data_IF_835584656354
#
_entry.id   IF_835584656354
#
_cell.length_a   1.000
_cell.length_b   1.000
_cell.length_c   1.000
_cell.angle_alpha   90.00
_cell.angle_beta   90.00
_cell.angle_gamma   90.00
#
_symmetry.space_group_name_H-M   'P 1'
#
loop_
_entity.id
_entity.type
_entity.pdbx_description
1 polymer ?
#
# COMPACT_ATOMS: atom_id res chain seq x y z
N UNK A 1 20.32 -30.40 9.01
CA UNK A 1 19.69 -29.55 10.26
C UNK A 1 18.90 -28.37 9.45
N UNK A 2 18.05 -28.29 9.13
CA UNK A 2 16.96 -26.77 8.91
C UNK A 2 17.21 -26.20 9.86
N UNK A 3 17.17 -24.86 9.85
CA UNK A 3 17.40 -23.70 9.89
C UNK A 3 16.11 -23.47 10.13
N UNK A 4 14.77 -23.75 10.86
CA UNK A 4 13.31 -22.50 10.46
C UNK A 4 13.54 -21.31 10.82
N UNK A 5 13.77 -20.73 10.09
CA UNK A 5 13.99 -19.18 9.82
C UNK A 5 12.65 -18.66 10.40
N UNK A 6 13.05 -18.18 11.36
CA UNK A 6 12.03 -17.20 12.38
C UNK A 6 11.97 -16.01 11.92
N UNK A 7 12.37 -15.80 10.56
CA UNK A 7 12.45 -14.34 9.97
C UNK A 7 10.61 -14.47 9.38
N UNK A 8 10.08 -15.24 9.10
CA UNK A 8 8.81 -15.04 8.40
C UNK A 8 8.06 -14.61 9.50
N UNK A 9 7.91 -14.16 11.00
CA UNK A 9 7.24 -13.85 12.04
C UNK A 9 7.51 -12.23 11.92
N UNK A 10 7.89 -11.58 11.32
CA UNK A 10 8.12 -10.53 11.59
C UNK A 10 7.19 -9.06 11.27
N UNK A 11 6.69 -9.20 12.32
CA UNK A 11 5.95 -8.46 12.84
C UNK A 11 5.16 -6.89 11.89
N UNK A 12 4.19 -7.65 10.85
CA UNK A 12 3.55 -6.56 10.46
C UNK A 12 2.96 -5.23 11.46
N UNK A 13 3.77 -4.31 11.84
CA UNK A 13 3.04 -3.26 12.90
C UNK A 13 1.83 -3.29 12.31
N UNK A 14 0.65 -3.29 13.09
CA UNK A 14 -0.59 -3.37 12.50
C UNK A 14 -0.86 -1.81 13.04
N UNK A 15 -1.54 -0.64 12.27
CA UNK A 15 -1.76 0.74 12.11
C UNK A 15 -3.51 0.04 12.62
N UNK A 16 -4.16 -0.11 13.83
CA UNK A 16 -5.65 0.61 13.69
C UNK A 16 -5.63 1.58 13.50
N UNK A 17 -7.06 1.67 12.54
CA UNK A 17 -7.61 2.75 12.41
C UNK A 17 -9.14 2.85 13.31
N UNK A 18 -9.87 3.93 13.32
CA UNK A 18 -11.13 4.01 13.81
C UNK A 18 -11.98 3.35 13.39
N UNK A 19 -11.55 3.22 11.80
CA UNK A 19 -12.46 2.63 10.89
C UNK A 19 -12.71 0.97 10.77
N UNK A 20 -11.99 0.72 11.35
CA UNK A 20 -11.21 -1.04 11.35
C UNK A 20 -10.37 -1.23 9.94
N UNK A 21 -9.75 -0.14 9.62
CA UNK A 21 -9.16 -0.36 8.72
C UNK A 21 -8.17 -0.72 8.93
N UNK A 22 -7.38 -1.74 9.02
CA UNK A 22 -5.59 -2.40 9.63
C UNK A 22 -5.01 -1.89 7.84
N UNK A 23 -4.12 -0.58 8.21
CA UNK A 23 -3.02 -0.26 7.13
C UNK A 23 -1.61 -1.09 7.91
N UNK A 24 -1.03 -2.29 7.48
CA UNK A 24 0.36 -2.42 7.84
C UNK A 24 1.07 -1.95 6.87
N UNK A 25 2.35 -1.55 7.84
CA UNK A 25 3.70 -0.64 7.82
C UNK A 25 4.25 -2.13 6.63
N UNK A 26 5.09 -1.35 5.74
CA UNK A 26 5.86 -2.72 4.92
C UNK A 26 6.89 -3.38 5.44
N UNK A 27 7.03 -4.59 5.69
CA UNK A 27 8.23 -5.01 6.10
C UNK A 27 9.48 -4.53 5.72
N UNK A 28 10.37 -4.77 7.06
CA UNK A 28 11.62 -3.42 6.78
C UNK A 28 12.54 -4.12 5.27
N UNK A 29 12.77 -5.35 4.76
CA UNK A 29 13.44 -5.47 4.09
C UNK A 29 12.70 -5.04 2.61
N UNK A 30 11.21 -5.33 2.51
CA UNK A 30 10.61 -4.55 1.49
C UNK A 30 10.94 -2.45 1.41
N UNK A 31 10.83 -1.65 2.67
CA UNK A 31 11.19 -0.65 2.46
C UNK A 31 12.68 -0.84 1.85
N UNK A 32 13.29 -1.55 2.40
CA UNK A 32 14.67 -1.34 1.85
C UNK A 32 14.85 -1.63 0.66
N UNK A 33 14.26 -2.64 -0.65
CA UNK A 33 13.86 -2.58 -1.56
C UNK A 33 13.12 -1.60 -2.29
N UNK A 34 12.63 -0.90 -2.01
CA UNK A 34 11.85 0.05 -2.35
C UNK A 34 12.66 0.69 -2.38
N UNK A 35 13.68 1.61 -1.36
CA UNK A 35 14.57 2.60 -0.95
C UNK A 35 15.87 2.48 -2.32
N UNK A 36 16.37 1.30 -2.56
CA UNK A 36 17.20 0.78 -3.51
C UNK A 36 16.93 0.98 -5.10
N UNK A 37 15.58 0.56 -4.98
CA UNK A 37 15.04 0.58 -6.54
C UNK A 37 14.43 2.13 -7.12
N UNK A 38 14.60 2.78 -6.12
CA UNK A 38 13.95 4.45 -5.96
C UNK A 38 15.04 5.36 -6.84
N UNK A 39 16.75 4.88 -6.51
CA UNK A 39 18.15 5.37 -6.61
C UNK A 39 17.52 6.92 -6.42
N UNK A 40 17.71 7.34 -5.44
CA UNK A 40 17.06 8.80 -4.91
C UNK A 40 18.50 9.26 -4.73
N UNK A 41 18.82 10.40 -5.47
CA UNK A 41 19.69 11.49 -5.41
C UNK A 41 19.11 13.06 -4.16
N UNK A 42 20.30 13.91 -3.94
CA UNK A 42 20.24 15.09 -3.65
C UNK A 42 19.28 15.97 -4.12
N UNK A 43 18.17 16.89 -3.21
CA UNK A 43 17.44 17.83 -4.40
C UNK A 43 16.39 17.42 -5.17
N UNK A 44 16.01 15.75 -4.86
CA UNK A 44 14.95 15.63 -5.92
C UNK A 44 13.68 15.91 -5.67
N UNK A 45 12.51 16.02 -6.22
CA UNK A 45 11.30 16.19 -5.72
C UNK A 45 10.78 14.72 -6.28
N UNK A 46 10.47 14.09 -4.86
CA UNK A 46 9.83 12.87 -4.57
C UNK A 46 8.06 12.31 -4.64
N UNK A 47 7.23 12.04 -5.00
CA UNK A 47 5.90 11.75 -5.02
C UNK A 47 6.04 10.44 -4.03
N UNK A 48 5.10 10.26 -2.59
CA UNK A 48 4.98 9.20 -2.45
C UNK A 48 3.57 8.80 -2.32
N UNK A 49 2.85 7.88 -2.75
CA UNK A 49 1.28 7.11 -2.82
C UNK A 49 1.17 6.38 -1.90
N UNK A 50 0.27 6.72 -1.03
CA UNK A 50 0.32 5.53 0.08
C UNK A 50 1.06 5.88 1.34
N UNK A 51 0.58 6.83 2.03
CA UNK A 51 1.35 6.99 3.42
C UNK A 51 1.90 6.02 4.43
N UNK A 52 0.64 5.30 4.65
CA UNK A 52 0.59 3.93 5.63
C UNK A 52 1.85 4.22 7.12
N UNK A 53 1.71 5.62 7.32
CA UNK A 53 2.28 6.01 8.80
C UNK A 53 3.73 6.88 8.83
N UNK A 54 3.94 7.22 7.48
CA UNK A 54 4.83 8.24 6.95
C UNK A 54 6.17 7.54 7.12
N UNK A 55 6.38 6.38 7.85
CA UNK A 55 7.62 6.40 7.73
C UNK A 55 9.38 6.21 6.48
N UNK A 56 8.49 5.45 5.40
CA UNK A 56 8.91 5.21 3.79
C UNK A 56 9.46 7.44 3.60
N UNK A 57 8.33 7.80 3.78
CA UNK A 57 8.38 9.59 3.49
C UNK A 57 9.19 10.32 4.47
N UNK A 58 10.02 9.56 5.99
CA UNK A 58 11.01 9.87 6.35
C UNK A 58 12.08 10.14 5.88
N UNK A 59 12.17 8.53 5.67
CA UNK A 59 13.95 8.18 4.89
C UNK A 59 13.84 8.75 3.43
N UNK A 60 13.09 8.80 2.75
CA UNK A 60 13.21 9.65 1.57
C UNK A 60 13.49 10.92 1.64
N UNK A 61 12.85 11.56 2.86
CA UNK A 61 13.18 13.10 2.95
C UNK A 61 14.43 13.19 3.22
N UNK A 62 15.31 12.32 4.35
CA UNK A 62 16.54 12.46 4.89
C UNK A 62 17.53 12.01 3.75
N UNK A 63 17.35 11.51 2.27
CA UNK A 63 18.18 10.78 0.58
C UNK A 63 18.23 12.02 0.76
N UNK A 64 17.04 12.95 -0.07
CA UNK A 64 16.76 14.15 -1.03
C UNK A 64 17.36 15.14 -0.23
N UNK A 65 17.43 15.62 1.04
CA UNK A 65 17.95 16.41 1.67
C UNK A 65 16.84 18.12 1.86
N UNK A 66 17.54 18.77 2.48
CA UNK A 66 17.11 20.06 2.08
C UNK A 66 16.40 20.98 1.51
N UNK A 67 17.21 20.43 -0.08
CA UNK A 67 16.68 21.44 -1.40
C UNK A 67 15.79 19.81 -1.88
N UNK A 68 15.83 19.31 -1.34
CA UNK A 68 14.57 17.98 -2.25
C UNK A 68 13.23 18.25 -1.73
N UNK A 69 12.07 17.64 -2.38
CA UNK A 69 10.73 17.82 -1.52
C UNK A 69 10.08 16.59 -1.75
N UNK A 70 9.30 16.15 -0.63
CA UNK A 70 8.72 14.34 -0.70
C UNK A 70 7.10 15.28 -0.42
N UNK A 71 6.21 14.72 -1.50
CA UNK A 71 4.91 15.17 -1.58
C UNK A 71 4.36 13.73 -1.28
N UNK A 72 3.42 13.73 -0.44
CA UNK A 72 3.17 12.62 0.19
C UNK A 72 1.44 11.97 -0.07
N UNK A 73 0.57 11.43 -0.49
CA UNK A 73 -0.57 11.56 -0.87
C UNK A 73 -0.88 10.20 -0.26
N UNK A 74 -2.17 10.15 0.34
CA UNK A 74 -2.80 9.36 1.12
C UNK A 74 -4.28 9.36 0.37
N UNK A 75 -4.87 8.50 0.63
CA UNK A 75 -6.46 8.62 0.67
C UNK A 75 -7.71 8.54 1.32
N UNK A 76 -6.81 7.91 2.95
CA UNK A 76 -7.38 7.94 4.43
C UNK A 76 -6.92 9.66 4.82
N UNK A 77 -7.87 10.53 4.78
CA UNK A 77 -8.13 11.76 5.45
C UNK A 77 -7.02 11.10 6.96
N UNK A 78 -7.66 9.91 7.94
CA UNK A 78 -7.41 9.77 9.06
C UNK A 78 -5.67 9.67 9.21
N UNK A 79 -4.95 8.93 7.97
CA UNK A 79 -4.01 8.55 7.91
C UNK A 79 -2.75 9.09 7.54
N UNK A 80 -3.59 10.73 6.90
CA UNK A 80 -3.15 11.87 6.49
C UNK A 80 -2.55 13.05 7.44
N UNK A 81 -3.75 13.03 8.46
CA UNK A 81 -3.83 13.94 9.76
C UNK A 81 -2.60 12.52 10.82
N UNK A 82 -2.64 11.72 10.80
CA UNK A 82 -1.88 11.23 11.33
C UNK A 82 -0.35 11.20 11.28
N UNK A 83 0.58 10.84 10.07
CA UNK A 83 1.18 11.61 9.47
C UNK A 83 1.58 12.66 9.00
N UNK A 84 1.04 13.85 9.34
CA UNK A 84 1.12 15.29 9.17
C UNK A 84 1.61 15.48 11.16
N UNK A 85 0.97 14.90 12.10
CA UNK A 85 1.44 15.43 13.39
C UNK A 85 2.83 14.37 13.32
N UNK A 86 3.51 13.20 12.66
CA UNK A 86 4.30 12.42 12.93
C UNK A 86 5.50 13.17 12.75
N UNK A 87 5.45 13.75 11.09
CA UNK A 87 6.32 14.16 10.36
C UNK A 87 6.53 15.58 10.46
N UNK A 88 5.99 16.33 11.13
CA UNK A 88 6.05 17.97 11.60
C UNK A 88 7.02 18.10 11.57
N UNK A 89 7.76 17.95 12.14
CA UNK A 89 9.46 18.08 11.86
C UNK A 89 10.48 18.21 10.59
N UNK A 90 9.48 17.76 9.63
CA UNK A 90 10.10 18.00 7.99
C UNK A 90 9.47 18.17 7.33
N UNK A 91 10.47 19.82 7.12
CA UNK A 91 9.91 20.81 6.39
C UNK A 91 9.62 20.58 5.01
N UNK A 92 10.36 19.42 4.92
CA UNK A 92 10.57 19.47 3.40
C UNK A 92 9.69 18.41 2.71
N UNK A 93 8.36 17.70 3.68
CA UNK A 93 7.41 17.00 3.78
C UNK A 93 6.67 17.33 3.52
N UNK A 94 5.63 17.17 2.45
CA UNK A 94 4.13 18.25 2.37
C UNK A 94 3.19 16.45 2.42
N UNK A 95 1.95 16.75 3.23
CA UNK A 95 0.41 15.71 2.90
C UNK A 95 -0.49 16.01 2.67
N UNK A 96 -0.72 15.27 1.95
CA UNK A 96 -2.13 15.67 1.18
C UNK A 96 -3.16 13.89 1.20
N UNK A 97 -5.08 14.42 1.11
CA UNK A 97 -5.68 13.49 0.73
C UNK A 97 -5.08 13.87 -0.85
N UNK A 98 -6.05 12.04 -1.20
CA UNK A 98 -6.10 11.87 -2.71
C UNK A 98 -7.54 10.96 -2.82
N UNK A 99 -8.07 12.05 -3.26
CA UNK A 99 -9.54 12.05 -3.45
C UNK A 99 -9.96 11.03 -4.59
N UNK A 100 -9.31 11.27 -5.81
CA UNK A 100 -9.04 10.25 -6.63
C UNK A 100 -7.41 10.36 -7.15
N UNK A 101 -7.82 8.66 -7.90
CA UNK A 101 -6.25 8.09 -8.22
C UNK A 101 -5.64 8.64 -9.25
N UNK A 102 -6.63 9.52 -10.18
CA UNK A 102 -6.37 9.56 -11.95
C UNK A 102 -6.59 11.13 -11.84
N UNK A 103 -7.07 11.93 -10.80
CA UNK A 103 -7.25 12.89 -11.05
C UNK A 103 -5.88 14.02 -9.90
N UNK A 104 -4.82 14.37 -10.32
CA UNK A 104 -3.79 15.39 -9.47
C UNK A 104 -4.62 16.59 -8.60
N UNK A 105 -3.99 16.20 -7.37
CA UNK A 105 -4.59 17.36 -6.20
C UNK A 105 -4.68 18.74 -6.59
N UNK A 106 -4.92 19.58 -5.99
CA UNK A 106 -5.08 21.29 -6.42
C UNK A 106 -3.90 21.35 -6.08
N UNK A 107 -2.55 22.73 -6.37
CA UNK A 107 -1.78 23.30 -6.14
C UNK A 107 -0.65 22.17 -6.13
N UNK A 108 -0.35 20.71 -6.98
CA UNK A 108 0.63 19.93 -7.02
C UNK A 108 2.01 20.52 -7.56
N UNK A 109 3.10 19.92 -7.40
CA UNK A 109 4.05 20.48 -8.07
C UNK A 109 3.87 19.87 -9.89
N UNK A 110 4.56 20.90 -10.59
CA UNK A 110 4.09 20.93 -12.35
C UNK A 110 5.10 19.67 -12.19
N UNK A 111 6.06 19.16 -11.85
CA UNK A 111 7.04 18.54 -12.66
C UNK A 111 7.75 17.65 -11.04
N UNK A 112 8.33 16.21 -11.45
CA UNK A 112 8.56 15.37 -10.68
C UNK A 112 9.81 14.17 -10.74
N UNK A 113 10.62 14.03 -10.24
CA UNK A 113 11.48 12.85 -10.53
C UNK A 113 11.16 12.01 -9.96
N UNK A 114 10.63 11.47 -9.20
CA UNK A 114 10.36 9.76 -8.25
C UNK A 114 9.01 9.69 -8.18
N UNK A 115 8.57 8.61 -8.36
CA UNK A 115 7.45 8.48 -7.78
C UNK A 115 7.14 7.01 -7.12
N UNK A 116 6.78 6.59 -6.31
CA UNK A 116 7.03 5.65 -5.22
C UNK A 116 5.59 5.24 -5.37
N UNK A 117 4.61 4.02 -5.29
CA UNK A 117 3.14 4.30 -5.29
C UNK A 117 3.53 2.57 -3.86
N UNK A 118 3.51 2.63 -2.68
CA UNK A 118 2.74 1.81 -1.55
C UNK A 118 1.45 1.20 -1.64
N UNK A 119 0.87 1.16 -2.03
CA UNK A 119 -0.27 0.13 -2.85
C UNK A 119 -0.06 -0.62 -4.53
N UNK A 120 -1.35 -1.48 -4.51
CA UNK A 120 -1.55 -2.12 -5.97
C UNK A 120 -1.87 -1.20 -6.70
N UNK A 121 -1.91 -0.91 -7.98
CA UNK A 121 -2.51 -0.09 -9.00
C UNK A 121 -2.69 -1.11 -10.17
N UNK A 122 -3.25 -0.55 -10.96
CA UNK A 122 -3.92 -1.53 -12.61
C UNK A 122 -3.18 -0.86 -13.07
N UNK A 123 -3.00 0.42 -13.59
CA UNK A 123 -1.87 1.63 -13.87
C UNK A 123 -1.62 2.47 -13.94
N UNK A 124 -0.68 3.35 -14.32
CA UNK A 124 0.30 4.70 -13.66
C UNK A 124 -1.12 5.64 -14.12
N UNK A 125 -1.25 6.27 -13.20
CA UNK A 125 -2.19 7.52 -13.79
C UNK A 125 -1.13 8.20 -14.57
N UNK A 126 -2.44 9.11 -15.54
CA UNK A 126 -2.04 9.81 -16.98
C UNK A 126 -0.92 11.40 -16.29
N UNK A 127 -1.89 11.98 -14.87
CA UNK A 127 -1.04 13.15 -14.38
C UNK A 127 0.35 12.47 -13.65
N UNK A 128 0.70 11.19 -13.61
CA UNK A 128 2.43 11.27 -12.72
C UNK A 128 2.65 10.81 -14.11
N UNK A 129 2.10 10.13 -15.31
CA UNK A 129 2.99 10.41 -16.56
C UNK A 129 3.86 11.80 -17.33
N UNK A 130 2.19 12.46 -17.30
CA UNK A 130 2.56 13.59 -18.25
C UNK A 130 3.47 14.81 -17.32
N UNK A 131 3.57 14.39 -15.64
CA UNK A 131 4.50 15.21 -15.01
C UNK A 131 6.14 14.62 -14.43
N UNK A 132 6.05 14.02 -14.90
CA UNK A 132 7.45 12.71 -14.00
C UNK A 132 8.41 13.67 -15.56
N UNK A 133 9.67 14.03 -14.89
CA UNK A 133 10.67 14.71 -15.60
C UNK A 133 11.13 13.57 -16.70
N UNK A 134 12.08 13.87 -17.44
CA UNK A 134 13.09 13.60 -18.51
C UNK A 134 14.10 12.42 -17.51
N UNK A 135 14.28 11.30 -17.39
CA UNK A 135 14.76 10.53 -17.07
C UNK A 135 14.61 10.03 -15.23
N UNK A 136 13.05 9.98 -15.39
CA UNK A 136 12.18 10.03 -14.00
C UNK A 136 11.78 8.75 -14.17
N UNK A 137 11.25 7.77 -13.30
CA UNK A 137 10.64 7.12 -12.63
C UNK A 137 9.77 6.93 -12.10
N UNK A 138 8.76 5.80 -12.09
CA UNK A 138 7.79 5.01 -11.08
C UNK A 138 8.16 3.82 -10.72
N UNK A 139 7.75 3.74 -9.50
CA UNK A 139 8.16 2.35 -8.87
C UNK A 139 7.19 2.35 -8.20
N UNK A 140 6.37 0.88 -8.22
CA UNK A 140 5.05 0.74 -7.78
C UNK A 140 4.34 -1.04 -8.01
N UNK A 141 3.55 -1.42 -6.69
CA UNK A 141 3.28 -2.69 -7.61
C UNK A 141 1.91 -2.87 -8.53
N UNK A 142 2.37 -3.54 -9.54
CA UNK A 142 1.65 -3.19 -10.93
C UNK A 142 0.54 -4.90 -10.81
N UNK A 143 -0.89 -4.78 -11.33
CA UNK A 143 -1.16 -5.87 -11.60
C UNK A 143 -2.82 -5.66 -10.90
N UNK A 144 -3.58 -6.77 -10.55
CA UNK A 144 -4.31 -7.53 -9.78
C UNK A 144 -4.59 -7.74 -8.29
N UNK A 145 -5.18 -7.95 -7.55
CA UNK A 145 -5.27 -8.57 -6.17
C UNK A 145 -4.47 -9.43 -6.02
N UNK A 146 -4.84 -10.26 -6.98
CA UNK A 146 -4.37 -11.91 -6.61
C UNK A 146 -2.51 -12.52 -7.61
N UNK A 147 -2.15 -11.44 -8.28
CA UNK A 147 -1.11 -11.14 -9.39
C UNK A 147 -0.22 -9.83 -9.68
N UNK A 148 0.41 -9.75 -9.02
CA UNK A 148 1.71 -8.15 -8.59
C UNK A 148 2.98 -8.34 -8.88
N UNK A 149 3.22 -7.38 -9.58
CA UNK A 149 4.97 -7.47 -9.73
C UNK A 149 5.05 -6.13 -9.62
N UNK A 150 6.07 -6.00 -8.55
CA UNK A 150 6.84 -4.71 -8.18
C UNK A 150 7.98 -4.28 -9.88
N UNK A 151 7.06 -2.77 -10.16
CA UNK A 151 7.52 -2.45 -11.71
C UNK A 151 8.43 -1.51 -11.47
N UNK A 152 9.58 -1.28 -12.24
CA UNK A 152 9.98 -0.11 -12.28
C UNK A 152 9.63 0.66 -13.80
N UNK A 153 9.00 1.62 -14.35
CA UNK A 153 8.67 2.00 -15.16
C UNK A 153 9.77 3.73 -15.39
N UNK A 154 10.83 3.92 -16.29
CA UNK A 154 11.61 5.11 -16.75
C UNK A 154 10.84 5.74 -17.97
N UNK A 155 10.91 6.71 -17.83
CA UNK A 155 10.81 7.94 -18.68
C UNK A 155 11.34 8.81 -19.28
N UNK A 156 12.09 8.31 -20.48
CA UNK A 156 13.25 9.08 -21.63
C UNK A 156 13.06 9.55 -22.66
N UNK A 157 13.19 10.34 -22.70
CA UNK A 157 12.59 11.24 -24.50
C UNK A 157 10.81 10.55 -24.20
N UNK A 158 10.39 10.36 -25.68
CA UNK A 158 9.48 9.62 -25.71
C UNK A 158 8.90 8.52 -25.54
N UNK A 159 10.31 7.29 -24.86
CA UNK A 159 10.45 6.06 -24.51
C UNK A 159 10.27 5.57 -23.00
N UNK A 160 9.56 5.19 -22.94
CA UNK A 160 9.07 3.76 -21.37
C UNK A 160 9.70 2.67 -21.51
N UNK A 161 11.02 2.60 -20.31
CA UNK A 161 11.71 1.43 -20.18
C UNK A 161 10.86 0.54 -19.22
N UNK A 162 10.45 -0.44 -19.26
CA UNK A 162 9.45 -1.13 -17.86
C UNK A 162 10.43 -1.96 -17.61
N UNK A 163 10.71 -2.23 -15.98
CA UNK A 163 11.74 -3.27 -15.95
C UNK A 163 10.88 -4.09 -14.90
N UNK A 164 10.58 -5.63 -14.69
CA UNK A 164 10.25 -6.25 -13.74
C UNK A 164 11.09 -6.58 -12.89
N UNK A 165 10.84 -6.23 -11.18
CA UNK A 165 11.30 -6.30 -10.08
C UNK A 165 11.39 -7.53 -9.27
N UNK A 166 10.02 -7.82 -9.93
CA UNK A 166 9.79 -9.36 -8.87
C UNK A 166 8.39 -9.29 -8.45
N UNK A 167 7.75 -10.45 -7.87
CA UNK A 167 6.43 -10.67 -7.37
C UNK A 167 6.32 -10.32 -6.20
N UNK A 168 5.30 -9.44 -6.27
CA UNK A 168 4.86 -8.79 -4.46
C UNK A 168 3.52 -8.82 -4.42
N UNK A 169 3.09 -8.77 -2.77
CA UNK A 169 1.54 -8.37 -2.46
C UNK A 169 1.62 -7.56 -1.50
N UNK A 170 0.56 -6.39 -2.19
CA UNK A 170 0.24 -5.19 -1.35
C UNK A 170 -0.98 -4.76 -1.52
N UNK A 171 -2.10 -4.50 -0.64
CA UNK A 171 -3.31 -3.40 -0.86
C UNK A 171 -3.40 -2.98 -1.98
N UNK A 172 -4.44 -2.99 -2.00
CA UNK A 172 -4.74 -1.54 -3.16
C UNK A 172 -5.01 0.19 -2.71
N UNK A 173 -4.55 0.84 -3.48
CA UNK A 173 -4.24 1.85 -3.17
C UNK A 173 -5.91 2.21 -3.14
N UNK A 174 -6.75 2.16 -2.10
CA UNK A 174 -8.08 2.50 -1.88
C UNK A 174 -8.34 3.92 -1.66
N UNK A 175 -8.78 4.45 -3.10
CA UNK A 175 -9.06 5.62 -3.20
C UNK A 175 -10.39 6.05 -3.17
N UNK A 176 -10.68 5.28 -3.05
CA UNK A 176 -12.63 4.81 -3.36
C UNK A 176 -13.20 4.20 -2.50
N UNK A 177 -14.12 4.95 -1.10
CA UNK A 177 -14.52 4.05 -0.25
C UNK A 177 -16.37 3.92 -0.48
N UNK A 178 -15.93 3.86 -2.04
CA UNK A 178 -17.07 3.13 -2.66
C UNK A 178 -16.53 1.69 -3.30
N UNK A 179 -15.95 1.58 -3.49
CA UNK A 179 -15.29 0.14 -3.71
C UNK A 179 -14.88 -0.65 -2.36
N UNK A 180 -15.12 -0.37 -1.37
CA UNK A 180 -15.47 -1.33 -0.68
C UNK A 180 -15.88 -2.74 -1.23
N UNK A 181 -15.32 -3.82 -1.59
CA UNK A 181 -15.90 -4.87 -1.69
C UNK A 181 -16.42 -5.43 -0.45
N UNK A 182 -17.24 -4.47 0.28
CA UNK A 182 -17.65 -5.64 1.66
C UNK A 182 -18.33 -6.94 1.18
N UNK A 183 -17.96 -7.84 1.37
CA UNK A 183 -18.50 -9.01 1.12
C UNK A 183 -19.59 -8.84 1.72
N UNK A 184 -20.58 -9.48 1.24
CA UNK A 184 -21.92 -9.94 1.97
C UNK A 184 -21.90 -10.80 2.95
N UNK A 185 -22.45 -10.79 4.56
CA UNK A 185 -22.17 -11.61 5.32
C UNK A 185 -21.91 -12.94 5.28
N UNK A 186 -22.97 -13.25 4.16
CA UNK A 186 -23.05 -14.58 3.37
C UNK A 186 -21.99 -15.09 2.75
N UNK A 187 -21.14 -14.37 1.76
CA UNK A 187 -20.03 -14.15 1.36
C UNK A 187 -19.06 -14.55 1.96
N UNK A 188 -18.97 -13.84 2.94
CA UNK A 188 -17.30 -13.91 3.95
C UNK A 188 -18.06 -15.40 4.76
N UNK A 189 -19.52 -15.91 5.09
CA UNK A 189 -19.26 -17.09 5.40
C UNK A 189 -18.57 -18.11 5.12
N UNK A 190 -19.07 -17.86 3.79
CA UNK A 190 -18.79 -19.01 2.39
C UNK A 190 -17.29 -18.66 2.38
N UNK A 191 -16.37 -17.81 2.21
CA UNK A 191 -14.98 -17.69 2.24
C UNK A 191 -14.24 -18.26 3.36
N UNK A 192 -14.78 -17.93 4.86
CA UNK A 192 -14.50 -18.19 5.88
C UNK A 192 -14.76 -20.33 6.45
N UNK A 193 -15.29 -20.50 5.75
CA UNK A 193 -15.94 -22.15 5.76
C UNK A 193 -14.79 -22.83 4.69
N UNK A 194 -14.40 -22.61 3.36
CA UNK A 194 -13.56 -23.17 2.51
C UNK A 194 -12.15 -23.03 3.04
N UNK A 195 -12.15 -21.51 4.09
CA UNK A 195 -10.72 -21.32 4.53
C UNK A 195 -10.07 -22.65 5.56
N UNK A 196 -11.32 -23.05 6.58
CA UNK A 196 -11.58 -23.65 7.31
C UNK A 196 -11.16 -25.28 7.07
N UNK A 197 -11.79 -25.68 5.63
CA UNK A 197 -11.53 -27.33 5.06
C UNK A 197 -10.32 -27.10 4.75
N UNK A 198 -9.26 -26.29 4.36
CA UNK A 198 -7.99 -25.55 3.35
C UNK A 198 -7.02 -25.97 4.90
N UNK A 199 -7.74 -25.32 5.98
CA UNK A 199 -6.31 -25.17 7.02
C UNK A 199 -6.27 -26.73 8.07
N UNK A 200 -7.97 -27.11 7.87
CA UNK A 200 -7.94 -28.31 8.34
C UNK A 200 -6.98 -29.47 7.67
N UNK A 201 -7.26 -29.46 6.59
CA UNK A 201 -6.33 -30.58 5.22
C UNK A 201 -5.12 -30.31 5.18
N UNK A 202 -4.08 -28.88 5.71
CA UNK A 202 -2.77 -28.78 5.82
C UNK A 202 -2.82 -29.04 7.18
N UNK A 203 -3.80 -28.99 8.33
CA UNK A 203 -3.18 -29.27 9.77
C UNK A 203 -2.78 -28.15 10.48
N UNK A 204 -3.05 -26.59 9.98
CA UNK A 204 -2.23 -25.51 10.58
C UNK A 204 -3.13 -24.95 11.16
N UNK A 205 -4.36 -25.56 11.67
CA UNK A 205 -5.54 -24.96 12.61
C UNK A 205 -5.61 -25.89 13.74
N UNK A 206 -6.21 -25.38 15.19
CA UNK A 206 -5.70 -25.76 16.02
C UNK A 206 -7.13 -26.18 16.63
N UNK A 207 -8.02 -26.61 17.48
CA UNK A 207 -9.58 -27.36 17.98
C UNK A 207 -10.12 -25.80 18.54
N UNK A 208 -9.48 -24.91 18.95
CA UNK A 208 -9.80 -23.90 19.75
C UNK A 208 -10.24 -22.95 18.31
N UNK A 209 -9.06 -22.76 17.80
CA UNK A 209 -8.78 -21.90 16.35
C UNK A 209 -10.43 -22.08 15.31
N UNK A 210 -10.69 -23.61 15.31
CA UNK A 210 -11.26 -24.26 14.73
C UNK A 210 -12.62 -23.76 15.14
N UNK A 211 -13.27 -24.05 16.30
CA UNK A 211 -14.47 -23.29 17.21
C UNK A 211 -14.26 -22.52 16.93
N UNK A 212 -13.93 -21.29 17.09
CA UNK A 212 -13.71 -19.99 17.07
C UNK A 212 -14.26 -19.38 15.95
N UNK A 213 -13.64 -19.77 14.48
CA UNK A 213 -14.08 -19.43 13.11
C UNK A 213 -15.33 -20.25 12.94
N UNK A 214 -15.31 -21.28 13.01
CA UNK A 214 -17.02 -21.69 13.06
C UNK A 214 -18.38 -21.03 13.89
N UNK A 215 -17.72 -20.65 14.87
CA UNK A 215 -18.67 -19.64 15.58
C UNK A 215 -18.68 -18.16 15.15
N UNK A 216 -18.01 -17.59 14.45
CA UNK A 216 -18.09 -16.80 13.70
C UNK A 216 -18.60 -16.63 12.21
N UNK A 217 -18.85 -18.05 11.75
CA UNK A 217 -19.27 -18.51 10.61
C UNK A 217 -20.82 -18.27 10.89
N UNK A 218 -21.36 -19.49 12.23
CA UNK A 218 -22.62 -19.34 12.60
C UNK A 218 -23.40 -18.08 12.60
N UNK A 219 -22.63 -17.08 13.15
CA UNK A 219 -22.61 -14.96 13.54
C UNK A 219 -22.82 -14.37 12.17
N UNK A 220 -22.23 -14.72 11.46
CA UNK A 220 -22.35 -14.17 10.12
C UNK A 220 -23.36 -14.66 9.25
N UNK A 221 -23.95 -16.27 9.45
CA UNK A 221 -25.03 -16.51 8.58
C UNK A 221 -26.82 -16.38 9.37
N UNK A 222 -26.34 -15.79 11.13
CA UNK A 222 -27.75 -15.68 11.35
C UNK A 222 -27.94 -13.94 10.84
N UNK A 223 -27.21 -13.21 10.37
CA UNK A 223 -27.30 -11.76 10.46
C UNK A 223 -28.72 -11.84 9.25
N UNK A 224 -29.41 -10.51 9.01
CA UNK A 224 -30.30 -10.72 8.53
C UNK A 224 -30.26 -10.29 7.06
N UNK A 225 -30.76 -10.83 6.00
CA UNK A 225 -30.58 -10.60 4.39
C UNK A 225 -30.07 -8.96 3.95
N UNK A 226 -30.60 -8.02 4.57
CA UNK A 226 -30.57 -6.49 4.56
C UNK A 226 -29.38 -6.40 5.12
N UNK A 227 -28.36 -6.66 6.05
CA UNK A 227 -27.41 -5.90 6.78
C UNK A 227 -26.76 -5.71 5.40
N UNK A 228 -25.92 -4.53 5.65
CA UNK A 228 -25.31 -4.05 4.95
C UNK A 228 -23.90 -4.78 4.67
N UNK A 229 -23.42 -4.99 3.74
CA UNK A 229 -22.15 -5.33 3.86
C UNK A 229 -20.72 -4.61 4.08
#
# INVERSE_FOLDING_TARGET
TLVSSSAASDVYKRQETNSGNIKTISAPHMIITLLHHMELSYGQEVIVIGCKGGYLAALIATIVGDDGRVNVLDPSKEVVNHAKDRLSHWPTIEIRVLDDLDVAPIAFPGEFNRVIMTGQIEKIPEWVKSRITDGGFVVAPIGNIDSQNLMKIEYQDELTLETDLGNVCFGPIDVDSTNKHHLHPTELADLIELSIETCEELEIINQDELNSLQDLVAKLNSLPDDTPP
#
